data_IF_172996954583
#
_entry.id   IF_172996954583
#
_cell.length_a   1.000
_cell.length_b   1.000
_cell.length_c   1.000
_cell.angle_alpha   90.00
_cell.angle_beta   90.00
_cell.angle_gamma   90.00
#
_symmetry.space_group_name_H-M   'P 1'
#
loop_
_entity.id
_entity.type
_entity.pdbx_description
1 polymer ?
#
# COMPACT_ATOMS: atom_id res chain seq x y z
N UNK A 1 -14.44 -6.94 -6.55
CA UNK A 1 -13.12 -8.36 -5.88
C UNK A 1 -13.97 -8.22 -4.59
N UNK A 2 -13.92 -9.41 -3.95
CA UNK A 2 -13.46 -9.54 -2.39
C UNK A 2 -12.58 -10.17 -2.00
N UNK A 3 -11.93 -9.17 -0.96
CA UNK A 3 -10.76 -9.57 -0.26
C UNK A 3 -9.78 -9.22 -0.32
N UNK A 4 -9.53 -7.70 -0.73
CA UNK A 4 -8.39 -6.66 -1.20
C UNK A 4 -7.59 -6.23 0.38
N UNK A 5 -8.91 -5.38 1.12
CA UNK A 5 -8.85 -4.78 2.02
C UNK A 5 -9.97 -5.33 3.37
N UNK A 6 -8.99 -5.23 3.92
CA UNK A 6 -10.04 -5.76 5.53
C UNK A 6 -10.81 -4.91 6.12
N UNK A 7 -11.83 -4.91 5.89
CA UNK A 7 -12.80 -4.47 6.52
C UNK A 7 -13.12 -3.62 8.13
N UNK A 8 -12.50 -4.41 8.90
CA UNK A 8 -12.19 -4.39 10.26
C UNK A 8 -11.41 -3.71 10.43
N UNK A 9 -10.14 -3.62 9.73
CA UNK A 9 -8.73 -2.56 9.52
C UNK A 9 -9.39 -1.27 8.97
N UNK A 10 -10.34 -1.47 8.21
CA UNK A 10 -10.69 -0.08 7.58
C UNK A 10 -11.68 0.62 8.50
N UNK A 11 -12.63 0.33 9.19
CA UNK A 11 -13.75 0.18 10.55
C UNK A 11 -12.72 0.72 11.71
N UNK A 12 -11.62 0.19 12.16
CA UNK A 12 -10.80 0.89 13.13
C UNK A 12 -10.11 2.58 12.72
N UNK A 13 -9.83 2.61 11.41
CA UNK A 13 -9.61 3.58 10.65
C UNK A 13 -10.35 4.56 10.67
N UNK A 14 -11.69 4.16 10.40
CA UNK A 14 -12.75 5.30 10.55
C UNK A 14 -13.08 5.64 12.11
N UNK A 15 -13.14 4.75 13.32
CA UNK A 15 -13.39 5.07 14.21
C UNK A 15 -12.18 6.20 14.85
N UNK A 16 -10.99 5.88 14.44
CA UNK A 16 -9.83 7.09 15.12
C UNK A 16 -10.09 7.85 14.09
N UNK A 17 -10.11 8.31 12.70
CA UNK A 17 -10.11 9.85 12.17
C UNK A 17 -11.21 10.09 11.75
N UNK A 18 -12.60 9.62 12.08
CA UNK A 18 -13.98 10.26 11.27
C UNK A 18 -13.66 9.11 9.85
N UNK A 19 -15.07 9.07 9.43
CA UNK A 19 -15.16 8.42 8.17
C UNK A 19 -15.01 8.99 7.02
N UNK A 20 -14.76 10.36 6.98
CA UNK A 20 -14.37 11.53 6.08
C UNK A 20 -12.82 11.33 5.84
N UNK A 21 -12.03 11.01 7.42
CA UNK A 21 -10.64 11.61 7.18
C UNK A 21 -9.88 10.11 7.29
N UNK A 22 -10.68 8.76 7.36
CA UNK A 22 -10.26 7.73 6.82
C UNK A 22 -10.05 7.55 5.42
N UNK A 23 -11.23 8.12 4.83
CA UNK A 23 -11.68 8.20 3.06
C UNK A 23 -10.63 9.10 2.38
N UNK A 24 -10.27 9.76 3.45
CA UNK A 24 -8.89 11.04 3.39
C UNK A 24 -7.57 10.27 2.44
N UNK A 25 -7.46 9.56 4.45
CA UNK A 25 -5.92 9.09 3.92
C UNK A 25 -5.80 7.89 3.00
N UNK A 26 -6.90 7.39 2.49
CA UNK A 26 -7.06 5.98 1.76
C UNK A 26 -6.92 6.84 0.20
N UNK A 27 -7.32 7.45 -0.26
CA UNK A 27 -7.10 8.52 -1.29
C UNK A 27 -5.69 8.81 -1.36
N UNK A 28 -4.76 9.97 -0.73
CA UNK A 28 -3.82 10.33 -0.41
C UNK A 28 -2.95 8.56 -0.81
N UNK A 29 -3.27 7.87 0.08
CA UNK A 29 -2.24 6.53 0.25
C UNK A 29 -2.20 5.77 -1.68
N UNK A 30 -3.05 6.06 -2.04
CA UNK A 30 -3.44 5.12 -3.09
C UNK A 30 -2.57 6.19 -4.13
N UNK A 31 -2.85 7.27 -4.15
CA UNK A 31 -1.99 8.71 -5.26
C UNK A 31 -0.47 8.15 -4.76
N UNK A 32 -0.44 8.03 -3.35
CA UNK A 32 1.16 8.07 -3.07
C UNK A 32 1.77 6.66 -3.77
N UNK A 33 1.16 5.78 -3.92
CA UNK A 33 1.45 4.83 -4.35
C UNK A 33 1.10 4.43 -5.63
N UNK A 34 0.69 5.38 -6.57
CA UNK A 34 0.53 5.41 -8.28
C UNK A 34 1.81 6.26 -8.29
N UNK A 35 2.49 7.07 -7.92
CA UNK A 35 3.54 7.96 -7.77
C UNK A 35 4.80 7.44 -7.98
N UNK A 36 4.79 6.53 -6.39
CA UNK A 36 5.84 5.47 -6.34
C UNK A 36 5.99 4.23 -7.42
N UNK A 37 5.41 3.81 -8.26
CA UNK A 37 4.88 2.92 -8.97
C UNK A 37 5.73 3.83 -10.61
N UNK A 38 5.27 4.88 -10.45
CA UNK A 38 5.78 5.65 -11.57
C UNK A 38 7.19 5.88 -11.24
N UNK A 39 7.61 6.50 -10.46
CA UNK A 39 8.97 6.93 -10.28
C UNK A 39 9.76 5.52 -10.55
N UNK A 40 9.51 4.44 -10.01
CA UNK A 40 9.93 2.90 -9.84
C UNK A 40 10.12 2.73 -11.57
N UNK A 41 9.17 2.95 -12.53
CA UNK A 41 9.46 2.74 -13.64
C UNK A 41 10.23 3.72 -14.76
N UNK A 42 10.57 4.28 -13.83
CA UNK A 42 11.30 5.60 -14.59
C UNK A 42 12.93 5.46 -14.30
N UNK A 43 13.40 4.55 -13.35
CA UNK A 43 14.60 4.63 -13.43
C UNK A 43 14.60 3.53 -12.45
N UNK A 44 15.98 2.79 -12.09
CA UNK A 44 16.88 1.85 -10.55
C UNK A 44 16.31 2.81 -9.41
N UNK A 45 15.61 3.10 -8.66
CA UNK A 45 15.96 3.84 -7.17
C UNK A 45 16.70 3.02 -6.67
N UNK A 46 17.74 4.10 -5.54
CA UNK A 46 18.53 3.70 -4.78
C UNK A 46 17.72 2.57 -3.85
N UNK A 47 18.77 1.92 -3.04
CA UNK A 47 18.33 0.99 -2.04
C UNK A 47 18.24 1.62 -0.76
N UNK A 48 18.23 2.92 -0.46
CA UNK A 48 17.93 3.57 0.99
C UNK A 48 16.51 4.31 0.33
N UNK A 49 16.30 5.21 -0.50
CA UNK A 49 14.83 5.37 -1.15
C UNK A 49 13.74 4.06 -0.94
N UNK A 50 14.43 2.89 -1.99
CA UNK A 50 12.97 1.72 -1.79
C UNK A 50 12.68 1.19 -0.62
N UNK A 51 13.80 1.29 0.59
CA UNK A 51 13.71 1.15 1.42
C UNK A 51 12.59 2.02 2.59
N UNK A 52 12.78 3.14 2.59
CA UNK A 52 12.19 3.97 3.30
C UNK A 52 10.62 3.87 2.66
N UNK A 53 10.31 3.90 1.45
CA UNK A 53 9.30 3.69 0.63
C UNK A 53 8.23 2.37 1.06
N UNK A 54 9.10 1.37 1.41
CA UNK A 54 8.86 -0.34 1.52
C UNK A 54 8.36 0.06 3.07
N UNK A 55 9.05 0.43 3.86
CA UNK A 55 9.09 0.93 5.27
C UNK A 55 7.73 1.72 5.36
N UNK A 56 7.54 2.92 4.83
CA UNK A 56 6.11 3.94 5.28
C UNK A 56 5.03 2.99 4.63
N UNK A 57 5.40 2.39 3.41
CA UNK A 57 3.73 1.59 2.90
C UNK A 57 3.12 0.48 3.94
N UNK A 58 4.86 -0.39 4.34
CA UNK A 58 4.46 -1.22 5.14
C UNK A 58 3.16 -0.94 6.61
N UNK A 59 3.73 0.42 7.25
CA UNK A 59 2.77 1.11 8.09
C UNK A 59 1.45 1.31 7.27
N UNK A 60 1.12 2.33 6.50
CA UNK A 60 0.17 2.87 6.24
C UNK A 60 -1.12 1.53 5.62
N UNK A 61 -0.28 0.44 4.84
CA UNK A 61 -0.83 -0.56 4.01
C UNK A 61 -1.50 -1.65 5.34
N UNK A 62 -1.09 -1.80 6.05
CA UNK A 62 -1.46 -2.58 7.60
C UNK A 62 -2.42 -1.65 8.35
N UNK A 63 -2.32 -0.72 8.34
CA UNK A 63 -3.41 0.49 9.36
C UNK A 63 -4.73 0.45 8.28
N UNK A 64 -4.53 0.26 7.06
CA UNK A 64 -5.64 0.40 5.90
C UNK A 64 -6.49 -0.89 5.40
N UNK A 65 -6.12 -2.14 6.37
CA UNK A 65 -6.59 -2.98 5.75
C UNK A 65 -5.70 -3.95 4.32
N UNK A 66 -4.96 -3.42 4.19
CA UNK A 66 -4.00 -4.01 2.78
C UNK A 66 -2.91 -5.05 3.31
N UNK A 67 -3.08 -5.67 3.82
CA UNK A 67 -2.72 -7.08 4.65
C UNK A 67 -1.71 -7.90 3.51
N UNK A 68 -1.92 -7.65 1.88
CA UNK A 68 -1.16 -8.50 1.26
C UNK A 68 0.18 -7.48 1.00
N UNK A 69 -0.16 -5.86 0.70
CA UNK A 69 0.71 -4.67 0.37
C UNK A 69 1.65 -4.54 1.64
N UNK A 70 1.53 -4.40 2.73
CA UNK A 70 1.92 -4.24 3.70
C UNK A 70 3.00 -5.46 4.19
N UNK A 71 2.48 -6.40 3.65
CA UNK A 71 3.79 -7.94 3.70
C UNK A 71 4.42 -7.58 2.42
N UNK A 72 4.59 -7.24 1.57
CA UNK A 72 5.08 -7.18 0.60
C UNK A 72 5.99 -6.21 0.68
N UNK A 73 5.67 -4.99 1.51
CA UNK A 73 6.62 -4.19 1.75
C UNK A 73 7.44 -4.43 3.28
N UNK A 74 7.27 -5.00 4.01
CA UNK A 74 8.13 -5.56 5.15
C UNK A 74 9.03 -6.41 4.17
N UNK A 75 8.63 -7.43 3.48
CA UNK A 75 9.78 -7.92 2.60
C UNK A 75 10.63 -7.30 1.61
N UNK A 76 10.42 -6.31 1.12
CA UNK A 76 11.11 -5.13 0.48
C UNK A 76 11.97 -4.52 1.18
N UNK A 77 11.74 -4.19 2.29
CA UNK A 77 12.08 -3.58 3.02
C UNK A 77 13.24 -4.38 4.18
N UNK A 78 13.07 -6.30 4.12
CA UNK A 78 13.86 -6.41 4.75
C UNK A 78 15.45 -7.25 3.05
N UNK A 79 14.80 -7.45 1.89
CA UNK A 79 15.19 -7.18 1.21
C UNK A 79 16.75 -6.56 0.73
N UNK A 80 15.81 -5.05 1.03
CA UNK A 80 16.88 -4.06 1.17
C UNK A 80 18.23 -4.18 1.94
N UNK A 81 17.96 -4.32 3.24
CA UNK A 81 18.93 -4.21 4.27
C UNK A 81 19.55 -5.55 4.23
N UNK A 82 19.16 -6.12 3.77
CA UNK A 82 19.79 -7.40 3.08
C UNK A 82 21.17 -7.43 1.90
N UNK A 83 20.72 -6.36 1.10
CA UNK A 83 21.32 -6.20 -0.45
C UNK A 83 21.24 -7.85 -0.93
N UNK A 84 19.81 -8.42 -0.58
CA UNK A 84 19.37 -9.94 -1.46
C UNK A 84 17.81 -10.18 -2.38
N UNK A 85 17.66 -10.32 -3.10
CA UNK A 85 16.45 -10.57 -3.70
C UNK A 85 15.76 -9.51 -3.58
N UNK A 86 16.30 -8.09 -4.35
CA UNK A 86 15.67 -7.01 -3.79
C UNK A 86 14.45 -7.06 -5.48
N UNK A 87 14.74 -7.26 -6.68
CA UNK A 87 14.25 -7.69 -7.45
C UNK A 87 13.02 -8.20 -7.79
N UNK A 88 13.13 -9.56 -7.05
CA UNK A 88 11.77 -10.51 -6.99
C UNK A 88 11.16 -9.89 -5.74
N UNK A 89 11.55 -9.10 -4.57
CA UNK A 89 10.70 -8.32 -3.63
C UNK A 89 10.01 -7.18 -4.37
N UNK A 90 10.21 -6.70 -5.00
CA UNK A 90 10.26 -5.34 -5.80
C UNK A 90 9.08 -5.59 -6.78
N UNK A 91 8.96 -6.52 -7.38
CA UNK A 91 7.88 -7.11 -8.55
C UNK A 91 6.86 -7.79 -7.87
N UNK A 92 7.20 -8.15 -6.81
CA UNK A 92 5.55 -8.13 -5.57
C UNK A 92 4.98 -7.22 -5.58
N UNK A 93 5.93 -6.44 -4.36
CA UNK A 93 5.11 -5.22 -4.17
C UNK A 93 5.13 -3.94 -5.21
N UNK A 94 5.48 -4.10 -6.47
CA UNK A 94 4.68 -3.38 -7.46
C UNK A 94 3.04 -4.11 -7.48
N UNK A 95 3.44 -5.70 -8.23
CA UNK A 95 1.94 -5.92 -7.71
C UNK A 95 1.21 -5.56 -7.16
N UNK A 96 0.81 -5.74 -5.78
CA UNK A 96 -0.05 -5.54 -5.16
C UNK A 96 -0.13 -4.22 -5.12
N UNK A 97 0.65 -3.25 -5.08
CA UNK A 97 0.83 -1.26 -4.91
C UNK A 97 -0.36 -0.78 -5.83
N UNK A 98 -0.21 -1.94 -7.77
CA UNK A 98 -0.85 -1.65 -8.24
C UNK A 98 -2.62 -1.80 -8.10
N UNK A 99 -2.70 -2.85 -7.62
CA UNK A 99 -4.13 -3.73 -7.02
C UNK A 99 -4.39 -2.70 -6.53
N UNK A 100 -3.79 -2.30 -5.39
CA UNK A 100 -4.04 -1.09 -4.24
C UNK A 100 -4.96 0.36 -4.84
N UNK A 101 -3.98 0.84 -5.58
CA UNK A 101 -4.16 2.04 -6.34
C UNK A 101 -4.50 2.21 -7.56
N UNK A 102 -5.59 0.91 -8.13
CA UNK A 102 -6.32 0.76 -9.51
C UNK A 102 -7.64 0.90 -8.54
N UNK A 103 -8.30 0.20 -7.45
CA UNK A 103 -9.41 0.22 -6.63
C UNK A 103 -10.13 1.54 -7.11
N UNK A 104 -11.39 1.44 -7.62
CA UNK A 104 -11.98 2.46 -7.74
C UNK A 104 -12.69 2.55 -6.24
N UNK A 105 -12.93 4.27 -5.66
CA UNK A 105 -14.15 4.39 -5.06
C UNK A 105 -15.03 3.53 -4.78
N UNK A 106 -16.04 3.21 -5.85
CA UNK A 106 -17.15 3.30 -5.95
C UNK A 106 -17.10 1.54 -5.92
N UNK A 107 -16.47 0.67 -5.66
CA UNK A 107 -16.75 -0.40 -4.94
C UNK A 107 -16.29 -0.49 -3.41
N UNK A 108 -16.67 0.70 -2.55
CA UNK A 108 -16.61 0.57 -1.38
C UNK A 108 -17.89 1.24 -0.56
N UNK A 109 -18.79 1.59 -1.45
CA UNK A 109 -20.02 2.62 -1.32
C UNK A 109 -20.90 1.57 -1.48
N UNK A 110 -21.06 0.32 -1.72
CA UNK A 110 -22.47 -0.44 -1.80
C UNK A 110 -23.42 -1.12 -0.74
N UNK A 111 -22.62 -1.00 0.37
CA UNK A 111 -23.36 -1.82 1.37
C UNK A 111 -23.71 -0.34 2.72
N UNK A 112 -23.94 0.42 2.62
CA UNK A 112 -24.25 1.50 3.65
C UNK A 112 -26.00 1.66 3.32
N UNK A 113 -26.37 1.13 4.38
CA UNK A 113 -27.97 0.68 4.84
C UNK A 113 -28.76 2.19 4.19
#
# INVERSE_FOLDING_TARGET
MKGVQDPDAFREACAVFGDEGALARLRTFRGDLAAHLSWIGQGQPDHADLRDVAHRTAGRAGFLGFSALAEASAQLDEATRRNRGIAAALDRWAEQARIVAEIPPEEMDRDAP
#
